data_IF_334303778192
#
_entry.id   IF_334303778192
#
_cell.length_a   1.000
_cell.length_b   1.000
_cell.length_c   1.000
_cell.angle_alpha   90.00
_cell.angle_beta   90.00
_cell.angle_gamma   90.00
#
_symmetry.space_group_name_H-M   'P 1'
#
loop_
_entity.id
_entity.type
_entity.pdbx_description
1 polymer ?
#
# COMPACT_ATOMS: atom_id res chain seq x y z
N UNK A 1 -17.08 18.43 41.13
CA UNK A 1 -15.61 18.13 41.13
C UNK A 1 -15.50 17.27 39.37
N UNK A 2 -15.59 17.81 38.58
CA UNK A 2 -15.08 17.22 37.11
C UNK A 2 -13.62 17.00 36.96
N UNK A 3 -12.90 15.58 36.80
CA UNK A 3 -12.00 15.24 36.12
C UNK A 3 -11.20 16.00 34.94
N UNK A 4 -10.68 16.92 34.90
CA UNK A 4 -9.93 17.01 33.42
C UNK A 4 -9.15 16.14 32.74
N UNK A 5 -9.44 15.91 32.18
CA UNK A 5 -8.64 14.60 31.49
C UNK A 5 -7.30 14.66 31.39
N UNK A 6 -6.51 13.47 30.88
CA UNK A 6 -4.84 13.60 31.04
C UNK A 6 -4.59 14.42 29.56
N UNK A 7 -5.46 14.41 28.55
CA UNK A 7 -5.28 15.43 27.42
C UNK A 7 -6.52 16.16 27.25
N UNK A 8 -6.12 17.23 26.43
CA UNK A 8 -7.05 18.22 26.09
C UNK A 8 -6.70 18.16 24.57
N UNK A 9 -7.72 18.47 23.53
CA UNK A 9 -7.00 18.56 22.29
C UNK A 9 -7.91 19.64 22.12
N UNK A 10 -7.13 20.59 21.84
CA UNK A 10 -7.67 22.32 21.30
C UNK A 10 -8.33 22.47 19.97
N UNK A 11 -8.97 23.06 19.49
CA UNK A 11 -10.16 23.38 18.42
C UNK A 11 -9.12 23.23 17.42
N UNK A 12 -7.70 23.67 17.59
CA UNK A 12 -6.29 23.55 16.53
C UNK A 12 -5.83 22.10 16.02
N UNK A 13 -6.10 21.47 17.00
CA UNK A 13 -6.32 20.06 17.14
C UNK A 13 -4.54 19.39 17.45
N UNK A 14 -3.85 20.53 18.77
CA UNK A 14 -2.52 20.67 19.47
C UNK A 14 -3.43 19.75 20.58
N UNK A 15 -2.75 18.82 20.85
CA UNK A 15 -3.05 17.94 22.21
C UNK A 15 -2.47 18.39 23.58
N UNK A 16 -3.01 19.02 24.20
CA UNK A 16 -2.35 19.64 24.71
C UNK A 16 -2.27 18.91 26.56
N UNK A 17 -1.46 18.84 27.17
CA UNK A 17 -1.05 17.66 28.07
C UNK A 17 -1.48 19.02 29.50
N UNK A 18 -2.86 17.89 30.35
CA UNK A 18 -3.51 18.62 30.96
C UNK A 18 -3.03 18.24 33.01
N UNK A 19 -2.47 16.76 32.76
CA UNK A 19 -1.80 16.49 33.51
C UNK A 19 -0.36 16.21 33.83
N UNK A 20 0.53 16.88 35.02
CA UNK A 20 1.37 16.60 35.32
C UNK A 20 1.96 15.39 35.06
N UNK A 21 1.61 14.11 35.73
CA UNK A 21 2.10 12.89 35.32
C UNK A 21 2.16 12.67 33.77
N UNK A 22 1.59 13.32 32.97
CA UNK A 22 1.47 12.71 31.53
C UNK A 22 2.73 13.55 30.66
N UNK A 23 2.65 14.48 31.57
CA UNK A 23 4.15 15.52 30.88
C UNK A 23 5.38 15.07 31.15
N UNK A 24 5.36 14.23 32.79
CA UNK A 24 6.34 13.83 33.21
C UNK A 24 6.64 12.62 32.29
N UNK A 25 5.46 11.54 32.20
CA UNK A 25 5.68 10.42 30.83
C UNK A 25 6.43 10.59 29.96
N UNK A 26 6.23 12.05 29.61
CA UNK A 26 7.01 12.34 27.63
C UNK A 26 8.34 12.54 28.44
N UNK A 27 8.37 13.57 29.12
CA UNK A 27 9.77 14.20 29.05
C UNK A 27 10.99 13.44 30.03
N UNK A 28 10.72 12.50 30.64
CA UNK A 28 11.29 11.72 31.57
C UNK A 28 11.66 10.19 31.28
N UNK A 29 12.68 10.44 30.31
CA UNK A 29 13.23 9.01 30.05
C UNK A 29 12.94 7.70 30.57
N UNK A 30 13.11 8.02 31.96
CA UNK A 30 13.60 6.81 32.79
C UNK A 30 11.51 6.03 33.07
N UNK A 31 10.89 7.45 33.18
CA UNK A 31 9.35 6.84 33.76
C UNK A 31 9.05 6.65 31.93
N UNK A 32 9.22 6.79 31.04
CA UNK A 32 9.06 6.48 29.98
C UNK A 32 9.48 4.94 29.83
N UNK A 33 10.88 4.56 29.83
CA UNK A 33 11.40 3.59 29.79
C UNK A 33 10.60 2.10 31.12
N UNK A 34 10.17 2.59 32.53
CA UNK A 34 9.30 2.22 33.04
C UNK A 34 8.03 1.90 32.49
N UNK A 35 7.27 3.02 31.59
CA UNK A 35 5.77 2.39 30.87
C UNK A 35 6.42 1.32 29.93
N UNK A 36 7.16 1.54 29.28
CA UNK A 36 8.14 0.49 28.34
C UNK A 36 8.00 -0.91 28.24
N UNK A 37 8.51 -0.96 29.84
CA UNK A 37 8.83 -2.22 29.63
C UNK A 37 7.82 -2.76 30.87
N UNK A 38 6.75 -2.18 31.34
CA UNK A 38 5.62 -2.84 31.86
C UNK A 38 4.30 -3.27 31.09
N UNK A 39 4.65 -2.43 29.60
CA UNK A 39 3.51 -2.99 28.67
C UNK A 39 3.56 -4.42 28.08
N UNK A 40 2.71 -5.00 28.51
CA UNK A 40 2.41 -6.25 27.87
C UNK A 40 2.94 -6.49 26.00
N UNK A 41 4.09 -8.03 26.27
CA UNK A 41 4.91 -8.17 25.46
C UNK A 41 4.33 -7.94 24.32
N UNK A 42 2.83 -8.42 24.12
CA UNK A 42 1.69 -8.49 22.88
C UNK A 42 1.16 -7.32 22.34
N UNK A 43 1.57 -6.07 22.92
CA UNK A 43 1.10 -5.05 22.97
C UNK A 43 1.89 -4.44 22.04
N UNK A 44 0.75 -4.34 20.51
CA UNK A 44 1.53 -3.06 19.37
C UNK A 44 0.51 -2.04 18.98
N UNK A 45 1.23 -1.17 19.60
CA UNK A 45 1.16 0.45 19.03
C UNK A 45 0.53 0.89 18.26
N UNK A 46 1.40 0.12 16.75
CA UNK A 46 0.90 0.53 15.60
C UNK A 46 -0.66 0.15 15.16
N UNK A 47 -0.89 -1.13 15.86
CA UNK A 47 -2.02 -1.89 15.42
C UNK A 47 -3.12 -1.25 16.07
N UNK A 48 -2.78 -0.58 17.82
CA UNK A 48 -3.99 0.08 18.11
C UNK A 48 -4.05 1.79 17.64
N UNK A 49 -2.78 2.30 17.09
CA UNK A 49 -3.08 3.41 16.29
C UNK A 49 -3.84 3.36 15.12
N UNK A 50 -3.76 2.24 14.58
CA UNK A 50 -4.73 1.89 13.25
C UNK A 50 -6.13 1.66 13.60
N UNK A 51 -6.25 1.38 14.47
CA UNK A 51 -7.83 0.50 15.33
C UNK A 51 -8.54 1.85 15.49
N UNK A 52 -8.16 2.83 16.27
CA UNK A 52 -8.72 4.09 16.41
C UNK A 52 -8.61 5.09 15.30
N UNK A 53 -7.75 5.00 14.18
CA UNK A 53 -7.63 5.32 13.03
C UNK A 53 -8.75 5.12 12.33
N UNK A 54 -9.16 4.11 12.16
CA UNK A 54 -10.25 3.19 11.59
C UNK A 54 -11.53 4.43 12.37
N UNK A 55 -11.82 3.55 13.51
CA UNK A 55 -12.66 4.70 14.04
C UNK A 55 -12.84 5.82 14.09
N UNK A 56 -12.45 6.41 13.65
CA UNK A 56 -12.09 8.16 13.49
C UNK A 56 -12.10 8.49 11.97
N UNK A 57 -11.83 7.64 11.12
CA UNK A 57 -11.76 8.30 9.68
C UNK A 57 -12.16 9.28 8.79
N UNK A 58 -14.08 8.79 9.48
CA UNK A 58 -14.63 9.80 9.05
C UNK A 58 -14.68 11.24 9.45
N UNK A 59 -14.52 11.44 10.94
CA UNK A 59 -15.19 12.22 11.72
C UNK A 59 -13.53 13.14 11.27
N UNK A 60 -12.54 12.49 11.20
CA UNK A 60 -11.07 13.41 10.91
C UNK A 60 -11.24 14.28 8.98
N UNK A 61 -11.89 13.26 8.60
CA UNK A 61 -12.14 13.73 6.99
C UNK A 61 -12.72 14.95 6.82
N UNK A 62 -14.13 14.89 7.56
CA UNK A 62 -15.53 15.60 8.01
C UNK A 62 -14.76 17.47 8.45
N UNK A 63 -13.55 17.07 9.94
CA UNK A 63 -13.15 18.28 10.20
C UNK A 63 -12.07 18.77 9.50
N UNK A 64 -11.53 17.86 8.50
CA UNK A 64 -11.14 18.72 7.19
C UNK A 64 -11.37 19.63 6.11
N UNK A 65 -12.67 19.11 5.86
CA UNK A 65 -13.57 19.59 4.72
C UNK A 65 -13.59 21.20 5.19
N UNK A 66 -13.96 21.22 6.27
CA UNK A 66 -14.44 22.80 6.87
C UNK A 66 -13.22 23.79 7.03
N UNK A 67 -11.76 23.55 6.16
CA UNK A 67 -10.69 24.28 6.15
C UNK A 67 -10.16 24.53 5.04
N UNK A 68 -10.79 24.30 3.88
CA UNK A 68 -10.67 24.87 2.59
C UNK A 68 -9.70 24.10 2.14
N UNK A 69 -9.24 22.75 2.19
CA UNK A 69 -8.24 21.88 1.46
C UNK A 69 -8.78 21.58 0.53
N UNK A 70 -8.09 20.89 -0.45
CA UNK A 70 -8.59 19.70 -1.25
C UNK A 70 -8.69 18.16 -0.14
N UNK A 71 -10.37 17.83 -0.85
CA UNK A 71 -10.62 16.46 -0.02
C UNK A 71 -9.70 15.61 -0.36
N UNK A 72 -9.13 15.71 -1.58
CA UNK A 72 -8.59 14.31 -2.02
C UNK A 72 -7.52 13.98 -1.30
N UNK A 73 -6.76 15.31 -1.15
CA UNK A 73 -5.33 15.31 -0.17
C UNK A 73 -5.34 15.00 1.24
N UNK A 74 -6.21 15.75 1.71
CA UNK A 74 -6.47 15.31 3.46
C UNK A 74 -7.18 14.02 3.81
N UNK A 75 -7.80 13.30 2.22
CA UNK A 75 -8.12 12.12 3.10
C UNK A 75 -7.29 10.82 2.30
N UNK A 76 -6.34 11.14 1.47
CA UNK A 76 -5.33 10.11 0.91
C UNK A 76 -4.07 10.31 2.27
N UNK A 77 -3.90 11.72 2.54
CA UNK A 77 -2.69 11.67 3.54
C UNK A 77 -3.14 10.95 5.02
N UNK A 78 -4.32 10.80 5.36
CA UNK A 78 -5.03 10.49 6.31
C UNK A 78 -4.72 8.59 6.22
N UNK A 79 -5.64 8.34 5.18
CA UNK A 79 -5.15 7.06 4.22
C UNK A 79 -3.63 6.55 4.61
N UNK A 80 -3.03 7.42 4.11
CA UNK A 80 -1.84 6.97 4.23
C UNK A 80 -0.85 6.61 5.21
N UNK A 81 -1.41 7.51 6.37
CA UNK A 81 -0.52 7.26 7.68
C UNK A 81 -1.47 6.01 8.10
N UNK A 82 -2.46 5.71 7.95
CA UNK A 82 -2.95 4.45 8.61
C UNK A 82 -2.33 3.60 7.85
N UNK A 83 -2.30 3.41 6.45
CA UNK A 83 -1.49 2.61 5.91
C UNK A 83 0.16 2.14 6.68
N UNK A 84 0.57 2.88 6.71
CA UNK A 84 1.69 3.00 7.56
C UNK A 84 1.68 2.54 9.17
N UNK A 85 0.83 3.05 9.83
CA UNK A 85 0.49 1.98 10.71
C UNK A 85 0.23 0.42 10.52
N UNK A 86 -0.59 0.20 9.73
CA UNK A 86 -0.22 -1.25 9.02
C UNK A 86 0.73 -2.18 9.06
N UNK A 87 1.50 -1.46 8.42
CA UNK A 87 3.15 -1.81 7.75
C UNK A 87 3.97 -2.07 9.07
N UNK A 88 3.89 -1.76 9.71
CA UNK A 88 5.16 -1.13 11.42
C UNK A 88 4.06 -2.35 12.25
N UNK A 89 2.98 -3.08 12.25
CA UNK A 89 2.17 -4.39 12.93
C UNK A 89 3.43 -5.07 12.99
N UNK A 90 3.95 -5.61 14.27
CA UNK A 90 4.82 -6.77 14.45
C UNK A 90 3.70 -8.08 13.83
N UNK A 91 4.82 -9.03 12.96
CA UNK A 91 4.67 -9.96 12.27
C UNK A 91 4.18 -10.93 13.70
N UNK A 92 2.95 -11.22 14.39
CA UNK A 92 2.90 -12.30 15.24
C UNK A 92 1.68 -13.16 14.95
N UNK A 93 1.50 -14.51 14.75
CA UNK A 93 0.13 -14.93 14.93
C UNK A 93 -1.24 -14.19 15.15
N UNK A 94 -1.00 -13.43 16.72
CA UNK A 94 -2.04 -13.01 17.16
C UNK A 94 -2.64 -11.41 16.39
N UNK A 95 -1.51 -10.44 16.09
CA UNK A 95 -1.66 -9.14 15.38
C UNK A 95 -1.94 -9.39 14.12
N UNK A 96 -1.79 -10.77 13.41
CA UNK A 96 -1.47 -10.80 11.79
C UNK A 96 -3.40 -10.62 12.10
N UNK A 97 -4.15 -11.94 12.60
CA UNK A 97 -5.74 -12.16 12.84
C UNK A 97 -6.15 -10.77 12.55
N UNK A 98 -6.15 -9.62 14.31
CA UNK A 98 -5.98 -8.43 14.31
C UNK A 98 -5.80 -7.02 13.22
N UNK A 99 -5.01 -7.47 12.27
CA UNK A 99 -4.64 -6.68 11.37
C UNK A 99 -4.97 -7.26 10.23
N UNK A 100 -6.16 -7.76 9.84
CA UNK A 100 -6.56 -8.26 8.97
C UNK A 100 -8.04 -7.71 9.07
N UNK A 101 -8.47 -8.01 10.11
CA UNK A 101 -9.95 -7.61 10.80
C UNK A 101 -9.76 -6.17 10.61
N UNK A 102 -9.11 -5.36 11.19
CA UNK A 102 -8.60 -4.18 10.98
C UNK A 102 -8.67 -3.03 9.49
N UNK A 103 -7.57 -4.06 8.97
CA UNK A 103 -7.57 -3.64 7.22
C UNK A 103 -8.73 -4.19 6.73
N UNK A 104 -9.75 -5.15 6.66
CA UNK A 104 -10.92 -5.14 6.41
C UNK A 104 -12.14 -3.82 6.82
N UNK A 105 -11.74 -3.95 8.14
CA UNK A 105 -12.67 -2.91 8.80
C UNK A 105 -12.13 -1.22 8.04
N UNK A 106 -10.69 -1.06 7.74
CA UNK A 106 -10.65 0.08 7.16
C UNK A 106 -11.04 0.25 5.86
N UNK A 107 -11.22 -1.01 5.19
CA UNK A 107 -11.63 -0.67 3.96
C UNK A 107 -12.76 -0.20 3.50
N UNK A 108 -14.16 -0.52 4.34
CA UNK A 108 -14.95 -0.79 4.48
C UNK A 108 -16.01 0.77 4.91
N UNK A 109 -14.97 1.38 5.83
CA UNK A 109 -14.75 2.55 6.74
C UNK A 109 -14.39 3.47 5.43
N UNK A 110 -13.52 3.49 4.98
CA UNK A 110 -12.85 4.24 3.70
C UNK A 110 -14.12 4.33 2.44
N UNK A 111 -14.46 3.46 2.20
CA UNK A 111 -15.58 3.39 0.98
C UNK A 111 -17.00 4.41 1.66
N UNK A 112 -17.60 3.82 2.61
CA UNK A 112 -18.26 4.57 3.22
C UNK A 112 -17.98 6.19 3.53
N UNK A 113 -16.62 6.73 3.88
CA UNK A 113 -16.78 8.33 3.94
C UNK A 113 -16.50 8.58 2.31
N UNK A 114 -15.51 7.69 1.58
CA UNK A 114 -15.64 8.58 -0.03
C UNK A 114 -16.80 8.56 -0.78
N UNK A 115 -18.22 7.58 -0.04
CA UNK A 115 -19.46 7.37 -0.59
C UNK A 115 -20.26 8.89 -0.35
N UNK A 116 -19.83 9.11 1.00
CA UNK A 116 -20.54 10.04 1.49
C UNK A 116 -20.39 11.64 1.14
N UNK A 117 -18.87 11.80 0.86
CA UNK A 117 -18.38 12.89 0.41
C UNK A 117 -18.47 12.99 -1.63
N UNK A 118 -18.93 11.91 -1.55
CA UNK A 118 -19.20 12.09 -3.46
C UNK A 118 -20.63 12.30 -4.00
N UNK A 119 -21.32 12.11 -2.64
CA UNK A 119 -23.00 12.37 -2.23
C UNK A 119 -23.23 13.78 -2.03
N UNK A 120 -22.27 14.14 -1.07
CA UNK A 120 -22.60 15.95 -0.96
C UNK A 120 -21.55 16.59 -1.49
N UNK A 121 -21.08 16.56 -2.86
CA UNK A 121 -20.31 17.15 -3.87
C UNK A 121 -21.98 17.23 -5.05
N UNK A 122 -22.42 16.06 -5.24
CA UNK A 122 -23.22 16.22 -6.18
C UNK A 122 -24.88 16.87 -5.91
N UNK A 123 -25.14 17.57 -4.13
CA UNK A 123 -25.84 18.24 -4.29
C UNK A 123 -25.83 19.54 -4.34
N UNK A 124 -24.24 20.26 -4.33
CA UNK A 124 -24.54 21.36 -4.20
C UNK A 124 -23.59 22.21 -5.73
N UNK A 125 -23.02 21.59 -6.99
CA UNK A 125 -22.99 22.64 -8.00
C UNK A 125 -22.34 22.04 -9.26
N UNK A 126 -22.70 21.12 -9.66
CA UNK A 126 -22.59 20.21 -11.20
C UNK A 126 -23.27 19.21 -11.21
N UNK A 127 -23.86 19.42 -12.69
CA UNK A 127 -24.89 18.92 -13.79
C UNK A 127 -24.05 17.74 -14.22
N UNK A 128 -22.88 18.38 -14.52
CA UNK A 128 -21.76 17.75 -15.35
C UNK A 128 -20.81 16.71 -14.59
N UNK A 129 -20.38 15.36 -15.62
CA UNK A 129 -19.85 14.60 -15.23
C UNK A 129 -20.79 13.67 -13.99
N UNK A 130 -21.49 13.26 -13.62
CA UNK A 130 -22.45 12.01 -13.15
C UNK A 130 -22.66 10.83 -14.16
N UNK A 131 -21.16 9.74 -13.50
CA UNK A 131 -21.48 8.07 -14.16
C UNK A 131 -22.91 7.64 -13.49
N UNK A 132 -23.91 7.64 -14.70
CA UNK A 132 -25.45 7.22 -14.31
C UNK A 132 -25.68 6.33 -13.64
N UNK A 133 -24.41 4.61 -13.79
CA UNK A 133 -24.46 4.28 -12.49
C UNK A 133 -23.96 3.95 -11.50
N UNK A 134 -24.66 5.14 -10.83
CA UNK A 134 -23.66 5.17 -9.31
C UNK A 134 -24.20 3.89 -8.35
N UNK A 135 -25.46 3.34 -8.73
CA UNK A 135 -25.53 1.88 -7.96
C UNK A 135 -24.32 0.74 -8.34
N UNK A 136 -23.35 1.00 -9.10
CA UNK A 136 -21.72 0.14 -9.14
C UNK A 136 -21.22 0.85 -7.74
N UNK A 137 -21.16 1.84 -7.21
CA UNK A 137 -20.35 2.40 -6.15
C UNK A 137 -20.62 1.86 -4.69
N UNK A 138 -20.98 0.27 -4.87
CA UNK A 138 -21.17 0.08 -3.34
C UNK A 138 -20.02 -1.49 -3.37
N UNK A 139 -19.21 -0.48 -2.50
CA UNK A 139 -18.17 -1.74 -2.21
C UNK A 139 -18.43 -2.67 -1.53
N UNK A 140 -17.99 -4.46 -2.20
CA UNK A 140 -17.86 -5.33 -1.36
C UNK A 140 -16.50 -5.96 -1.19
N UNK A 141 -16.05 -7.27 -1.18
CA UNK A 141 -14.76 -7.52 -1.16
C UNK A 141 -14.15 -7.92 -2.74
N UNK A 142 -14.81 -7.56 -3.52
CA UNK A 142 -14.87 -7.55 -5.01
C UNK A 142 -14.51 -6.48 -5.30
N UNK A 143 -13.79 -6.47 -6.96
CA UNK A 143 -13.74 -5.67 -7.82
C UNK A 143 -14.50 -5.02 -8.41
N UNK A 144 -14.98 -3.66 -8.19
CA UNK A 144 -15.80 -2.74 -8.35
C UNK A 144 -15.35 -1.96 -9.82
N UNK A 145 -16.07 -1.97 -10.83
CA UNK A 145 -15.93 -0.43 -11.70
C UNK A 145 -15.43 0.68 -11.15
N UNK A 146 -15.07 0.94 -10.11
CA UNK A 146 -15.03 2.20 -9.64
C UNK A 146 -14.89 2.20 -8.17
N UNK A 147 -13.51 1.66 -7.59
CA UNK A 147 -12.98 2.13 -6.30
C UNK A 147 -12.13 1.70 -5.38
N UNK A 148 -10.74 2.43 -5.55
CA UNK A 148 -10.12 1.79 -4.72
C UNK A 148 -9.48 3.48 -4.35
N UNK A 149 -10.45 4.10 -4.10
CA UNK A 149 -10.40 5.88 -3.77
C UNK A 149 -10.01 6.17 -4.96
N UNK A 150 -11.35 5.88 -5.54
CA UNK A 150 -10.58 6.33 -7.44
C UNK A 150 -9.72 6.66 -7.90
N UNK A 151 -8.86 5.45 -7.84
CA UNK A 151 -7.83 4.97 -8.95
C UNK A 151 -6.56 5.95 -8.64
N UNK A 152 -5.84 5.60 -7.53
CA UNK A 152 -5.06 6.40 -7.19
C UNK A 152 -3.86 6.65 -8.49
N UNK A 153 -3.97 7.44 -8.83
CA UNK A 153 -3.31 8.04 -10.46
C UNK A 153 -3.86 7.51 -11.78
N UNK A 154 -5.29 7.95 -12.11
CA UNK A 154 -5.78 8.09 -13.59
C UNK A 154 -4.59 8.39 -14.40
N UNK A 155 -4.24 7.44 -15.26
CA UNK A 155 -3.04 7.79 -16.37
C UNK A 155 -4.11 7.19 -17.54
N UNK A 156 -4.77 6.61 -17.20
CA UNK A 156 -5.46 5.93 -18.45
C UNK A 156 -6.97 6.39 -19.18
N UNK A 157 -8.00 6.96 -18.82
CA UNK A 157 -9.19 7.63 -19.21
C UNK A 157 -8.95 8.16 -20.93
N UNK A 158 -7.59 8.33 -20.65
CA UNK A 158 -7.17 8.46 -22.05
C UNK A 158 -7.80 7.43 -23.46
N UNK A 159 -7.99 6.21 -23.03
CA UNK A 159 -8.56 4.88 -24.34
C UNK A 159 -9.69 4.21 -23.23
N UNK A 160 -10.33 4.88 -22.36
CA UNK A 160 -11.77 4.36 -21.99
C UNK A 160 -11.63 2.80 -21.15
N UNK A 161 -10.02 2.27 -20.68
CA UNK A 161 -9.72 0.76 -20.20
C UNK A 161 -9.27 1.98 -18.45
N UNK A 162 -10.14 1.77 -17.47
CA UNK A 162 -9.71 1.68 -16.58
C UNK A 162 -9.16 0.37 -14.91
N UNK A 163 -7.89 0.58 -15.44
CA UNK A 163 -7.43 -0.91 -14.45
C UNK A 163 -7.81 -0.61 -13.17
N UNK A 164 -8.67 -1.66 -12.53
CA UNK A 164 -8.99 -1.42 -11.28
C UNK A 164 -7.61 -2.40 -10.27
N UNK A 165 -7.66 -1.54 -9.37
CA UNK A 165 -6.52 -1.88 -8.03
C UNK A 165 -7.94 -2.28 -7.30
N UNK A 166 -7.01 -2.51 -6.18
CA UNK A 166 -7.91 -2.93 -4.85
C UNK A 166 -7.50 -2.43 -3.93
N UNK A 167 -8.20 -2.52 -2.80
CA UNK A 167 -7.56 -2.47 -1.18
C UNK A 167 -6.26 -3.57 -1.08
N UNK A 168 -6.46 -4.88 -1.38
CA UNK A 168 -5.54 -5.54 -1.50
C UNK A 168 -4.02 -5.16 -2.13
N UNK A 169 -4.77 -4.67 -3.31
CA UNK A 169 -3.27 -4.26 -4.28
C UNK A 169 -2.62 -3.05 -3.66
N UNK A 170 -3.19 -2.06 -2.82
CA UNK A 170 -2.81 -1.32 -1.82
C UNK A 170 -1.93 -1.71 -0.76
N UNK A 171 -2.54 -2.61 0.32
CA UNK A 171 -1.89 -3.35 0.53
C UNK A 171 -0.15 -3.92 0.19
N UNK A 172 -0.50 -4.54 -0.50
CA UNK A 172 0.72 -5.42 -1.66
C UNK A 172 1.71 -4.41 -1.90
N UNK A 173 1.55 -3.02 -2.21
CA UNK A 173 2.38 -2.16 -2.37
C UNK A 173 3.17 -1.54 -1.58
N UNK A 174 2.31 -1.70 -0.23
CA UNK A 174 3.06 -1.30 1.22
C UNK A 174 3.74 -2.50 1.37
N UNK A 175 3.71 -3.41 1.15
CA UNK A 175 4.67 -5.20 1.30
C UNK A 175 3.41 -5.35 2.82
N UNK A 176 2.70 -5.28 3.16
CA UNK A 176 1.52 -5.79 4.25
C UNK A 176 1.43 -7.18 3.99
N UNK A 177 2.43 -8.73 4.17
CA UNK A 177 2.29 -9.85 3.74
C UNK A 177 1.11 -10.61 4.74
N UNK A 178 1.22 -10.67 5.62
CA UNK A 178 0.09 -10.97 6.52
C UNK A 178 -1.45 -10.83 6.22
N UNK A 179 -1.68 -9.56 5.40
CA UNK A 179 -2.87 -9.30 4.88
C UNK A 179 -2.98 -10.08 3.69
N UNK A 180 -2.05 -9.71 2.87
CA UNK A 180 -2.38 -10.37 1.19
C UNK A 180 -1.58 -11.79 1.30
N UNK A 181 -1.45 -12.88 2.79
CA UNK A 181 -1.66 -14.06 2.99
C UNK A 181 -2.73 -14.67 2.47
N UNK A 182 -3.39 -13.12 3.93
CA UNK A 182 -4.94 -14.31 4.21
C UNK A 182 -6.14 -13.83 3.62
N UNK A 183 -5.85 -12.94 2.50
CA UNK A 183 -7.07 -12.28 0.97
C UNK A 183 -6.31 -13.64 0.14
N UNK A 184 -5.23 -14.04 -0.28
CA UNK A 184 -5.13 -14.77 -1.15
C UNK A 184 -5.22 -16.53 -0.99
N UNK A 185 -5.00 -16.46 0.64
CA UNK A 185 -6.08 -17.89 0.87
C UNK A 185 -7.05 -18.20 0.82
N UNK A 186 -7.84 -16.88 1.15
CA UNK A 186 -9.43 -16.82 1.03
C UNK A 186 -9.41 -16.98 -0.27
N UNK A 187 -9.06 -16.45 -1.30
CA UNK A 187 -9.57 -16.59 -2.97
C UNK A 187 -8.32 -16.57 -3.91
N UNK A 188 -7.77 -17.96 -4.22
CA UNK A 188 -6.34 -18.41 -4.71
C UNK A 188 -6.33 -17.49 -6.50
N UNK A 189 -6.98 -16.80 -6.99
CA UNK A 189 -7.41 -16.46 -7.95
C UNK A 189 -6.63 -14.95 -8.10
N UNK A 190 -6.96 -14.56 -6.97
CA UNK A 190 -6.28 -13.08 -6.44
C UNK A 190 -4.94 -13.50 -6.62
N UNK A 191 -4.29 -14.15 -6.68
CA UNK A 191 -2.49 -14.13 -7.27
C UNK A 191 -2.55 -13.77 -8.62
N UNK A 192 -3.65 -14.48 -9.55
CA UNK A 192 -3.14 -14.45 -10.74
C UNK A 192 -3.67 -13.19 -11.82
N UNK A 193 -2.84 -13.38 -12.73
CA UNK A 193 -3.40 -12.20 -13.50
C UNK A 193 -4.96 -11.90 -14.21
N UNK A 194 -5.49 -10.77 -14.18
CA UNK A 194 -6.33 -10.18 -14.82
C UNK A 194 -6.71 -9.14 -15.90
N UNK A 195 -7.04 -9.25 -16.72
CA UNK A 195 -7.52 -8.16 -17.72
C UNK A 195 -8.11 -7.13 -17.04
N UNK A 196 -9.03 -7.27 -16.34
CA UNK A 196 -9.53 -5.74 -15.39
C UNK A 196 -9.02 -5.37 -14.32
N UNK A 197 -7.69 -6.11 -13.72
CA UNK A 197 -7.43 -5.67 -12.35
C UNK A 197 -5.55 -5.46 -12.46
N UNK A 198 -5.28 -4.68 -11.79
CA UNK A 198 -3.58 -4.34 -11.97
C UNK A 198 -3.20 -5.89 -10.93
N UNK A 199 -2.38 -6.02 -11.18
CA UNK A 199 -1.69 -7.61 -10.54
C UNK A 199 -1.51 -7.25 -8.92
N UNK A 200 -1.48 -7.96 -8.02
CA UNK A 200 -1.02 -7.90 -7.04
C UNK A 200 0.74 -8.16 -7.18
N UNK A 201 1.17 -8.87 -8.29
CA UNK A 201 2.53 -8.85 -8.37
C UNK A 201 3.21 -7.70 -9.13
N UNK A 202 2.72 -6.66 -9.73
CA UNK A 202 3.13 -5.39 -10.28
C UNK A 202 2.35 -4.54 -8.83
N UNK A 203 1.67 -4.09 -8.50
CA UNK A 203 1.54 -3.66 -6.90
C UNK A 203 2.74 -4.03 -5.74
N UNK A 204 2.98 -5.18 -5.61
CA UNK A 204 4.30 -5.42 -4.83
C UNK A 204 5.60 -5.12 -5.51
N UNK A 205 5.61 -5.40 -6.45
CA UNK A 205 7.26 -5.04 -7.23
C UNK A 205 7.59 -3.56 -7.15
N UNK A 206 6.09 -2.56 -7.90
CA UNK A 206 6.69 -1.65 -8.09
C UNK A 206 6.84 -0.38 -6.51
N UNK A 207 5.86 -0.70 -5.95
CA UNK A 207 5.18 -0.14 -4.51
C UNK A 207 4.64 1.52 -5.01
N UNK A 208 4.13 1.38 -3.59
CA UNK A 208 3.30 2.82 -4.17
C UNK A 208 3.80 4.15 -4.54
N UNK A 209 5.07 4.08 -4.68
CA UNK A 209 5.19 5.58 -5.37
C UNK A 209 5.16 5.49 -6.98
N UNK A 210 5.03 4.15 -7.67
CA UNK A 210 5.53 4.04 -8.97
C UNK A 210 3.63 4.28 -9.53
N UNK A 211 2.55 3.88 -8.27
CA UNK A 211 1.36 4.38 -8.65
C UNK A 211 1.19 5.66 -8.10
N UNK A 212 1.22 6.67 -7.81
CA UNK A 212 1.37 7.35 -7.18
C UNK A 212 1.93 8.90 -8.13
N UNK A 213 1.42 9.20 -9.36
CA UNK A 213 1.85 9.78 -9.91
C UNK A 213 1.76 11.67 -9.63
N UNK A 214 2.81 12.49 -10.00
CA UNK A 214 2.65 14.00 -9.86
C UNK A 214 1.81 14.28 -8.98
N UNK A 215 2.81 14.82 -8.28
CA UNK A 215 2.99 15.78 -7.33
C UNK A 215 2.06 15.86 -5.71
N UNK A 216 0.85 15.49 -5.59
CA UNK A 216 0.15 15.29 -4.68
C UNK A 216 0.71 14.71 -3.54
N UNK A 217 1.31 13.94 -3.28
CA UNK A 217 1.49 13.25 -2.15
C UNK A 217 3.27 13.14 -1.73
N UNK A 218 3.74 14.05 -2.48
CA UNK A 218 5.26 14.25 -1.81
C UNK A 218 5.25 15.02 -0.90
N UNK A 219 4.49 15.69 -0.15
CA UNK A 219 4.83 16.76 0.90
C UNK A 219 4.66 15.53 1.95
N UNK A 220 4.16 14.11 1.82
CA UNK A 220 4.49 13.34 2.71
C UNK A 220 5.44 12.14 2.55
N UNK A 221 6.43 12.83 2.67
CA UNK A 221 7.97 11.85 2.95
C UNK A 221 7.81 10.34 3.68
N UNK A 222 6.96 9.81 2.94
CA UNK A 222 7.00 8.14 3.32
C UNK A 222 7.76 7.79 2.85
N UNK A 223 8.43 7.22 4.30
CA UNK A 223 9.40 6.49 4.31
C UNK A 223 9.23 5.24 3.63
N UNK A 224 10.35 4.82 2.72
CA UNK A 224 9.72 3.80 1.96
C UNK A 224 9.60 2.64 2.38
N UNK A 225 8.58 2.07 2.21
CA UNK A 225 7.96 0.47 3.06
C UNK A 225 9.57 -0.56 2.73
N UNK A 226 10.02 -1.06 3.76
CA UNK A 226 11.13 -1.27 3.53
C UNK A 226 11.24 -2.21 2.41
N UNK A 227 12.41 -2.40 1.35
CA UNK A 227 12.31 -3.31 0.51
C UNK A 227 12.82 -4.94 0.81
N UNK A 228 12.98 -5.23 1.63
CA UNK A 228 12.91 -6.82 2.49
C UNK A 228 10.99 -7.00 2.69
N UNK A 229 10.07 -6.17 3.12
CA UNK A 229 9.01 -7.03 3.23
C UNK A 229 7.92 -7.25 1.40
N UNK A 230 8.07 -6.08 0.77
CA UNK A 230 7.84 -6.27 -0.43
C UNK A 230 8.19 -7.32 -0.92
N UNK A 231 9.60 -7.29 -0.92
CA UNK A 231 10.26 -8.81 -1.85
C UNK A 231 9.75 -10.03 -1.04
N UNK A 232 9.42 -9.53 0.27
CA UNK A 232 8.76 -11.13 0.90
C UNK A 232 7.35 -11.43 0.26
N UNK A 233 6.30 -10.48 0.06
CA UNK A 233 5.33 -10.31 -0.52
C UNK A 233 5.35 -10.68 -2.10
N UNK A 234 6.03 -10.12 -2.79
CA UNK A 234 6.75 -11.03 -4.18
C UNK A 234 7.13 -12.05 -4.19
N UNK A 235 8.49 -12.62 -3.27
CA UNK A 235 8.24 -14.24 -3.60
C UNK A 235 6.96 -15.04 -2.95
N UNK A 236 5.95 -14.78 -1.67
CA UNK A 236 4.79 -15.07 -1.68
C UNK A 236 4.06 -15.23 -3.24
N UNK A 237 3.69 -14.20 -3.76
CA UNK A 237 2.46 -14.14 -5.08
C UNK A 237 3.52 -14.89 -6.11
N UNK A 238 4.50 -14.59 -5.98
CA UNK A 238 5.57 -15.98 -7.20
C UNK A 238 4.89 -17.47 -6.84
N UNK A 239 5.46 -18.20 -5.94
CA UNK A 239 4.62 -19.08 -5.08
C UNK A 239 3.24 -19.39 -5.02
N UNK A 240 2.64 -18.81 -5.10
CA UNK A 240 1.18 -18.85 -5.54
C UNK A 240 0.45 -18.68 -6.94
N UNK A 241 1.36 -18.44 -7.45
CA UNK A 241 1.30 -18.67 -9.28
C UNK A 241 0.91 -17.49 -9.55
N UNK A 242 1.33 -16.37 -9.07
CA UNK A 242 1.50 -14.84 -9.86
C UNK A 242 2.42 -15.49 -11.44
N UNK A 243 1.86 -14.59 -12.61
CA UNK A 243 2.83 -14.32 -13.95
C UNK A 243 3.77 -13.21 -13.34
N UNK A 244 4.57 -13.48 -13.78
CA UNK A 244 5.56 -12.15 -14.34
C UNK A 244 5.59 -11.52 -15.24
N UNK A 245 5.27 -12.36 -16.31
CA UNK A 245 4.89 -12.25 -17.63
C UNK A 245 3.42 -11.46 -18.18
N UNK A 246 2.85 -11.39 -16.69
CA UNK A 246 1.72 -10.67 -16.10
C UNK A 246 1.47 -9.32 -17.37
N UNK A 247 0.59 -8.77 -17.84
CA UNK A 247 0.56 -7.10 -17.56
C UNK A 247 0.85 -6.51 -16.65
N UNK A 248 1.58 -5.13 -16.64
CA UNK A 248 1.63 -4.45 -15.49
C UNK A 248 0.54 -4.07 -15.15
N UNK A 249 0.06 -3.12 -16.85
CA UNK A 249 -1.65 -2.81 -16.70
C UNK A 249 -2.23 -3.42 -17.70
N UNK A 250 -3.78 -3.93 -16.98
CA UNK A 250 -4.80 -4.47 -18.30
C UNK A 250 -4.52 -4.02 -19.30
N UNK A 251 -4.28 -2.37 -19.89
CA UNK A 251 -4.64 -1.53 -20.61
C UNK A 251 -3.43 -1.46 -22.12
N UNK A 252 -2.01 -1.69 -21.19
CA UNK A 252 -1.09 -2.10 -21.93
C UNK A 252 -0.25 -3.27 -21.93
N UNK A 253 -1.08 -4.87 -22.46
CA UNK A 253 -0.27 -5.86 -22.43
C UNK A 253 1.36 -6.51 -23.14
N UNK A 254 1.48 -4.99 -23.73
CA UNK A 254 3.39 -5.14 -24.49
C UNK A 254 4.17 -5.21 -23.14
N UNK A 255 4.05 -4.40 -22.33
CA UNK A 255 4.71 -4.36 -21.18
C UNK A 255 4.39 -5.56 -20.12
N UNK A 256 5.30 -6.45 -19.97
CA UNK A 256 5.20 -7.28 -18.73
C UNK A 256 5.63 -6.64 -17.30
N UNK A 257 5.09 -7.17 -16.28
CA UNK A 257 5.61 -6.68 -14.99
C UNK A 257 7.35 -7.22 -15.19
N UNK A 258 8.06 -8.04 -15.66
CA UNK A 258 9.12 -8.69 -15.76
C UNK A 258 9.90 -7.72 -16.94
N UNK A 259 9.71 -7.08 -17.72
CA UNK A 259 10.15 -5.99 -18.95
C UNK A 259 10.36 -4.75 -18.07
N UNK A 260 9.62 -4.35 -17.26
CA UNK A 260 9.95 -3.17 -16.69
C UNK A 260 10.83 -3.20 -15.50
N UNK A 261 11.22 -4.69 -14.50
CA UNK A 261 12.06 -4.74 -13.91
C UNK A 261 13.53 -4.92 -14.60
N UNK A 262 13.20 -5.07 -16.10
CA UNK A 262 14.83 -5.49 -16.13
C UNK A 262 15.56 -3.83 -16.60
N UNK A 263 14.44 -2.81 -17.00
CA UNK A 263 14.23 -1.60 -16.91
C UNK A 263 15.07 -0.67 -16.17
N UNK A 264 14.12 -1.20 -14.80
CA UNK A 264 15.07 -0.50 -14.17
C UNK A 264 16.19 -1.05 -12.94
N UNK A 265 16.50 -2.58 -13.31
CA UNK A 265 17.77 -3.11 -12.65
C UNK A 265 18.87 -2.27 -13.45
N UNK A 266 18.66 -1.61 -14.74
CA UNK A 266 19.36 -0.71 -15.41
C UNK A 266 20.89 -1.87 -16.17
N UNK A 267 21.57 -1.02 -17.08
CA UNK A 267 22.61 -1.75 -17.43
C UNK A 267 23.53 -1.88 -16.55
N UNK A 268 24.08 -2.98 -16.40
CA UNK A 268 25.01 -3.68 -15.48
C UNK A 268 26.07 -2.73 -15.57
N UNK A 269 26.45 -1.47 -15.05
CA UNK A 269 27.57 -0.88 -14.86
C UNK A 269 28.36 -1.41 -14.16
N UNK A 270 29.39 -1.86 -14.99
CA UNK A 270 30.82 -2.65 -14.05
C UNK A 270 31.66 -1.13 -13.48
N UNK A 271 31.72 -1.92 -11.86
CA UNK A 271 31.55 -0.64 -10.91
C UNK A 271 33.06 0.17 -10.59
N UNK A 272 33.97 -0.11 -11.67
CA UNK A 272 35.39 0.36 -12.07
C UNK A 272 35.36 1.73 -12.85
N UNK A 273 34.86 2.02 -12.62
CA UNK A 273 34.87 3.97 -13.38
C UNK A 273 34.32 4.58 -12.74
N UNK A 274 33.72 4.64 -11.47
CA UNK A 274 33.54 5.92 -10.59
C UNK A 274 34.02 6.05 -9.26
N UNK A 275 35.25 5.94 -9.04
CA UNK A 275 35.97 6.07 -7.85
C UNK A 275 37.23 7.50 -8.10
N UNK A 276 36.49 8.45 -8.07
CA UNK A 276 37.32 9.92 -7.88
C UNK A 276 36.32 11.38 -7.98
N UNK A 277 35.61 11.40 -6.77
CA UNK A 277 35.25 12.58 -6.34
C UNK A 277 34.65 12.44 -4.85
N UNK A 278 35.37 12.37 -4.04
CA UNK A 278 35.05 12.17 -2.55
C UNK A 278 35.18 13.50 -1.88
N UNK A 279 33.83 14.46 -1.70
CA UNK A 279 34.34 15.53 -0.98
C UNK A 279 32.87 15.98 -0.58
N UNK A 280 32.50 15.37 0.81
CA UNK A 280 31.91 16.39 2.18
C UNK A 280 30.26 15.86 0.85
N UNK A 281 29.85 15.19 1.10
CA UNK A 281 28.27 14.71 0.89
C UNK A 281 27.53 15.17 2.19
N UNK A 282 26.63 15.45 2.02
CA UNK A 282 25.99 16.01 2.96
C UNK A 282 25.07 14.21 3.16
N UNK A 283 24.96 14.64 4.74
CA UNK A 283 23.56 13.38 5.00
C UNK A 283 22.73 12.93 4.18
N UNK A 284 21.98 14.07 3.82
CA UNK A 284 21.04 13.50 3.23
C UNK A 284 20.88 12.95 1.67
N UNK A 285 22.64 13.33 1.18
CA UNK A 285 23.31 12.62 0.05
C UNK A 285 23.36 11.02 0.49
N UNK A 286 23.81 11.06 1.38
CA UNK A 286 24.35 9.78 2.11
C UNK A 286 23.10 9.13 2.36
N UNK A 287 22.14 9.40 2.61
CA UNK A 287 21.38 8.48 2.94
C UNK A 287 20.16 8.12 1.59
N UNK A 288 20.11 9.00 0.88
CA UNK A 288 19.93 8.94 -0.77
C UNK A 288 20.59 8.00 -1.63
N UNK A 289 22.30 8.05 -1.61
CA UNK A 289 22.93 6.93 -1.89
C UNK A 289 22.29 6.00 -1.48
N UNK A 290 22.36 5.44 -0.11
CA UNK A 290 21.66 4.25 0.77
C UNK A 290 20.61 3.71 -0.02
N UNK A 291 19.91 4.80 0.04
CA UNK A 291 18.40 4.15 -0.40
C UNK A 291 18.21 3.78 -1.95
N UNK A 292 19.03 3.96 -2.84
CA UNK A 292 19.56 4.04 -3.90
C UNK A 292 20.17 2.54 -4.29
N UNK A 293 20.95 2.30 -3.51
CA UNK A 293 21.79 0.94 -3.54
C UNK A 293 20.52 0.34 -3.12
N UNK A 294 19.73 0.36 -1.81
CA UNK A 294 19.15 -0.37 -1.42
C UNK A 294 17.65 -1.07 -2.65
N UNK A 295 17.20 0.14 -3.47
CA UNK A 295 16.26 0.07 -4.98
C UNK A 295 16.81 -0.71 -5.55
N UNK A 296 18.23 -0.67 -5.86
CA UNK A 296 19.19 -1.57 -6.73
C UNK A 296 19.05 -2.78 -6.65
N UNK A 297 19.70 -3.62 -4.94
CA UNK A 297 19.75 -4.58 -4.37
C UNK A 297 18.01 -4.99 -4.71
N UNK A 298 17.00 -4.70 -4.43
CA UNK A 298 15.80 -5.02 -4.51
C UNK A 298 15.56 -5.67 -6.20
N UNK A 299 15.31 -4.70 -7.03
CA UNK A 299 14.73 -4.98 -8.81
C UNK A 299 15.61 -6.33 -8.93
N UNK A 300 17.09 -6.11 -8.19
CA UNK A 300 17.93 -7.21 -8.81
C UNK A 300 17.84 -8.76 -8.37
N UNK A 301 17.08 -8.47 -7.50
CA UNK A 301 16.61 -9.85 -6.72
C UNK A 301 14.86 -10.30 -7.10
N UNK A 302 14.30 -9.02 -7.08
CA UNK A 302 12.81 -9.11 -7.74
C UNK A 302 13.29 -9.71 -9.56
N UNK A 303 14.36 -9.42 -10.12
CA UNK A 303 14.78 -9.91 -11.35
C UNK A 303 15.32 -11.05 -11.90
N UNK A 304 16.35 -11.71 -10.60
CA UNK A 304 16.66 -12.86 -10.04
C UNK A 304 15.66 -14.28 -10.24
N UNK A 305 14.04 -13.88 -9.25
CA UNK A 305 13.06 -14.32 -9.02
C UNK A 305 12.26 -14.70 -10.09
N UNK A 306 11.96 -13.63 -10.76
CA UNK A 306 11.69 -13.64 -12.12
C UNK A 306 12.19 -14.86 -13.12
N UNK A 307 13.41 -14.83 -13.29
CA UNK A 307 14.50 -15.43 -14.14
C UNK A 307 14.05 -17.37 -13.24
N UNK A 308 14.08 -17.42 -12.35
CA UNK A 308 13.75 -18.59 -11.45
C UNK A 308 12.80 -18.99 -11.96
N UNK A 309 11.30 -18.22 -11.88
CA UNK A 309 9.94 -18.52 -12.19
C UNK A 309 10.03 -19.03 -13.57
N UNK A 310 10.27 -18.30 -14.60
CA UNK A 310 10.43 -18.30 -15.85
C UNK A 310 10.87 -19.90 -16.17
N UNK A 311 12.00 -20.20 -16.14
CA UNK A 311 12.75 -21.15 -16.33
C UNK A 311 12.23 -22.82 -15.99
N UNK A 312 11.35 -22.47 -14.80
CA UNK A 312 10.71 -23.71 -14.40
C UNK A 312 9.54 -23.65 -15.14
N UNK A 313 8.72 -22.89 -15.25
CA UNK A 313 7.95 -22.92 -16.41
C UNK A 313 8.44 -23.47 -17.87
N UNK A 314 9.35 -23.39 -18.17
CA UNK A 314 9.86 -24.07 -19.64
C UNK A 314 10.21 -25.19 -18.77
N UNK A 315 10.42 -26.18 -17.69
CA UNK A 315 11.08 -27.38 -17.70
C UNK A 315 9.30 -28.28 -17.76
N UNK A 316 8.78 -27.44 -16.53
CA UNK A 316 7.47 -28.63 -16.82
C UNK A 316 6.46 -28.65 -17.96
N UNK A 317 6.61 -27.79 -18.73
CA UNK A 317 5.99 -28.22 -20.67
C UNK A 317 6.97 -28.84 -20.99
N UNK A 318 8.01 -29.11 -21.06
CA UNK A 318 8.99 -29.62 -21.52
C UNK A 318 9.06 -31.75 -21.02
N UNK A 319 8.29 -31.85 -20.03
CA UNK A 319 8.10 -33.23 -19.08
C UNK A 319 6.38 -33.41 -18.88
N UNK A 320 5.52 -32.42 -18.98
CA UNK A 320 4.12 -33.06 -19.24
C UNK A 320 4.04 -33.96 -20.78
N UNK A 321 3.89 -35.20 -20.68
CA UNK A 321 4.05 -35.80 -21.59
C UNK A 321 2.84 -35.48 -22.73
N UNK A 322 2.75 -35.17 -23.83
CA UNK A 322 1.65 -35.31 -24.60
C UNK A 322 1.17 -36.08 -24.93
N UNK A 323 -0.02 -36.42 -24.26
CA UNK A 323 -1.47 -36.97 -24.26
C UNK A 323 -2.43 -36.26 -24.47
N UNK A 324 -2.51 -35.38 -25.43
CA UNK A 324 -4.03 -34.90 -25.92
C UNK A 324 -4.47 -36.03 -27.14
N UNK A 325 -4.84 -37.30 -27.20
CA UNK A 325 -5.16 -37.98 -27.76
C UNK A 325 -6.32 -37.11 -27.93
N UNK A 326 -6.82 -37.19 -29.06
CA UNK A 326 -8.18 -36.50 -29.56
C UNK A 326 -9.28 -37.64 -29.90
N UNK A 327 -10.42 -37.59 -28.77
CA UNK A 327 -11.84 -38.07 -28.90
C UNK A 327 -12.17 -37.31 -30.09
N UNK A 328 -12.36 -38.11 -31.56
CA UNK A 328 -13.44 -37.61 -32.13
C UNK A 328 -14.63 -38.46 -31.81
N UNK A 329 -15.46 -37.49 -31.43
CA UNK A 329 -16.97 -38.07 -31.54
C UNK A 329 -17.67 -37.41 -32.78
#
# INVERSE_FOLDING_TARGET
MHTRGIFQVSPTGVANILHRSAADWLEKSSIWNDICSKTPKDFDSNLTLLEVGVVRLGDKVRVRLGRGRTLRSDFWGTVTDYLWRGFFVRDTPRNQKKLVEMLDEFDKVATRVVNEIYLLRNTWESKEWVPTDFDRLVGGPHYSPDHWVVTQGSTSVREGVVSENCFIGLAAQMGMLPYVKAKVSQNPDLAMSSPTRTSLLANATFGFHYHSLRRAVSRYVIQVPTFRQRLRTVKYLLHHGADPRGPIWPEDPKFTVSDQVLLLVGPSDNEEEKEKVEKEKSKEEELEEELKKEKARYYQEVARLFKLRLSWGAWILHFLPTRIEAFTI
#
